data_IF_328555883895
#
_entry.id   IF_328555883895
#
_cell.length_a   1.000
_cell.length_b   1.000
_cell.length_c   1.000
_cell.angle_alpha   90.00
_cell.angle_beta   90.00
_cell.angle_gamma   90.00
#
_symmetry.space_group_name_H-M   'P 1'
#
loop_
_entity.id
_entity.type
_entity.pdbx_description
1 polymer ?
#
# COMPACT_ATOMS: atom_id res chain seq x y z
N UNK A 1 -5.16 12.40 6.63
CA UNK A 1 -4.42 11.37 7.05
C UNK A 1 -3.43 11.41 7.68
N UNK A 2 -2.50 10.95 8.19
CA UNK A 2 -1.58 11.40 8.92
C UNK A 2 -0.61 11.31 8.44
N UNK A 3 -0.11 10.93 7.62
CA UNK A 3 1.39 11.11 6.74
C UNK A 3 0.84 12.12 5.57
N UNK A 4 0.21 12.46 4.82
CA UNK A 4 -0.16 14.13 4.31
C UNK A 4 -0.48 14.67 5.49
N UNK A 5 -0.69 14.66 6.45
CA UNK A 5 -0.51 15.88 7.27
C UNK A 5 0.85 16.12 8.21
N UNK A 6 1.60 15.07 7.68
CA UNK A 6 2.74 15.47 7.95
C UNK A 6 3.82 15.94 7.14
N UNK A 7 3.42 16.51 6.04
CA UNK A 7 3.97 17.29 4.99
C UNK A 7 4.57 16.46 3.65
N UNK A 8 3.97 15.31 3.48
CA UNK A 8 4.41 14.38 2.58
C UNK A 8 2.89 14.79 1.75
N UNK A 9 3.42 15.05 0.22
CA UNK A 9 2.61 14.97 -1.04
C UNK A 9 1.76 14.04 -1.51
N UNK A 10 2.11 12.62 -1.28
CA UNK A 10 1.54 11.81 -1.34
C UNK A 10 2.06 10.48 -0.22
N UNK A 11 1.05 9.31 0.13
CA UNK A 11 1.51 8.27 0.81
C UNK A 11 0.64 6.95 0.15
N UNK A 12 1.57 6.02 -0.17
CA UNK A 12 1.10 4.59 -0.36
C UNK A 12 0.26 4.05 0.62
N UNK A 13 -1.01 3.57 0.38
CA UNK A 13 -2.23 3.06 1.08
C UNK A 13 -2.25 1.89 0.70
N UNK A 14 -1.98 0.86 1.59
CA UNK A 14 -1.96 -0.86 1.30
C UNK A 14 -0.54 -1.48 1.00
N UNK A 15 -0.84 -2.37 0.08
CA UNK A 15 0.91 -2.95 -0.11
C UNK A 15 1.53 -1.46 -0.81
N UNK A 16 2.71 -1.91 -0.84
CA UNK A 16 3.70 -0.41 -1.09
C UNK A 16 4.65 -0.65 -2.30
N UNK A 17 4.68 -2.32 -2.08
CA UNK A 17 5.57 -2.71 -2.95
C UNK A 17 5.57 -2.16 -4.86
N UNK A 18 4.36 -2.14 -5.21
CA UNK A 18 4.42 -1.72 -6.57
C UNK A 18 3.87 -0.04 -6.62
N UNK A 19 3.29 -0.01 -5.53
CA UNK A 19 2.72 1.69 -5.08
C UNK A 19 4.20 2.93 -5.29
N UNK A 20 5.39 2.65 -4.67
CA UNK A 20 6.46 3.26 -4.46
C UNK A 20 7.25 3.53 -5.56
N UNK A 21 7.36 2.60 -7.29
CA UNK A 21 8.10 2.56 -8.52
C UNK A 21 6.76 3.66 -9.04
N UNK A 22 5.90 3.59 -9.04
CA UNK A 22 4.81 4.12 -10.23
C UNK A 22 5.26 5.14 -10.35
N UNK A 23 5.19 6.09 -9.30
CA UNK A 23 5.35 7.85 -9.43
C UNK A 23 5.93 8.00 -9.75
N UNK A 24 7.81 7.12 -10.13
CA UNK A 24 8.70 7.35 -10.96
C UNK A 24 8.57 7.10 -12.45
N UNK A 25 7.38 5.90 -12.70
CA UNK A 25 7.73 6.59 -14.01
C UNK A 25 6.18 7.36 -14.75
N UNK A 26 5.23 7.96 -13.86
CA UNK A 26 4.65 8.62 -13.80
C UNK A 26 5.23 10.31 -13.81
N UNK A 27 5.98 10.35 -13.62
CA UNK A 27 6.98 11.31 -13.14
C UNK A 27 6.53 12.33 -12.14
N UNK A 28 5.81 12.13 -10.98
CA UNK A 28 5.45 12.75 -9.90
C UNK A 28 3.74 12.50 -10.06
N UNK A 29 3.18 12.61 -10.97
CA UNK A 29 1.72 12.57 -11.33
C UNK A 29 0.79 11.61 -10.16
N UNK A 30 0.83 11.56 -8.88
CA UNK A 30 0.12 10.25 -8.35
C UNK A 30 -1.79 10.14 -9.12
N UNK A 31 -2.04 10.77 -10.21
CA UNK A 31 -3.37 10.22 -10.94
C UNK A 31 -2.99 8.89 -11.09
N UNK A 32 -4.47 8.23 -11.35
CA UNK A 32 -4.29 6.73 -12.07
C UNK A 32 -3.70 6.02 -11.43
N UNK A 33 -2.80 6.18 -10.63
CA UNK A 33 -1.53 5.19 -9.63
C UNK A 33 -2.48 4.75 -8.36
N UNK A 34 -2.89 3.50 -8.93
CA UNK A 34 -3.89 2.88 -7.82
C UNK A 34 -2.58 2.08 -6.30
N UNK A 35 -3.39 2.61 -5.31
CA UNK A 35 -2.93 2.60 -3.66
C UNK A 35 -2.38 3.82 -2.98
N UNK A 36 -2.85 5.36 -4.04
CA UNK A 36 -2.19 6.19 -3.07
C UNK A 36 -3.39 7.67 -2.28
N UNK A 37 -2.62 8.04 -1.87
CA UNK A 37 -3.89 8.85 -1.55
C UNK A 37 -2.65 10.16 -1.17
N UNK A 38 -3.25 11.56 -1.98
CA UNK A 38 -2.84 12.61 -2.21
C UNK A 38 -3.49 14.09 -1.92
N UNK A 39 -2.85 14.84 -2.01
CA UNK A 39 -4.34 16.73 -1.70
C UNK A 39 -4.17 16.63 -3.14
N UNK A 40 -5.55 17.41 -3.96
CA UNK A 40 -5.39 17.97 -4.82
C UNK A 40 -5.59 19.43 -4.82
N UNK A 41 -5.21 19.85 -5.80
CA UNK A 41 -5.60 21.53 -5.63
C UNK A 41 -6.29 21.84 -5.01
N UNK A 42 -7.66 21.69 -4.45
CA UNK A 42 -8.30 22.01 -3.10
C UNK A 42 -8.18 21.71 -2.20
N UNK A 43 -7.19 20.86 -1.53
CA UNK A 43 -6.38 20.68 -0.77
C UNK A 43 -7.38 19.29 -0.36
N UNK A 44 -8.11 18.46 -0.83
CA UNK A 44 -9.15 17.80 -0.67
C UNK A 44 -8.08 16.85 -0.71
N UNK A 45 -8.37 15.19 0.13
CA UNK A 45 -7.93 14.04 -0.12
C UNK A 45 -8.51 13.12 -0.93
N UNK A 46 -7.76 12.76 -1.64
CA UNK A 46 -8.16 11.82 -3.06
C UNK A 46 -7.28 10.54 -2.52
N UNK A 47 -7.95 9.32 -2.86
CA UNK A 47 -7.75 7.97 -2.59
C UNK A 47 -7.71 7.23 -4.48
N UNK A 48 -7.18 6.87 -4.67
CA UNK A 48 -7.02 5.96 -6.10
C UNK A 48 -7.34 4.31 -6.27
N UNK A 49 -7.70 4.33 -4.79
CA UNK A 49 -8.17 2.53 -4.69
C UNK A 49 -7.17 1.72 -3.71
N UNK A 50 -7.40 0.60 -4.34
CA UNK A 50 -6.75 -0.61 -3.60
C UNK A 50 -4.79 -0.26 -4.02
N UNK A 51 -4.12 -0.90 -3.73
CA UNK A 51 -2.97 -1.31 -4.14
C UNK A 51 -3.02 -2.77 -4.64
N UNK A 52 -2.28 -3.09 -6.12
CA UNK A 52 -2.36 -3.96 -6.30
C UNK A 52 -1.12 -5.27 -5.56
N UNK A 53 -1.64 -5.68 -5.26
CA UNK A 53 -1.42 -7.21 -4.85
C UNK A 53 -0.50 -8.15 -5.33
N UNK A 54 0.53 -8.28 -5.74
CA UNK A 54 1.84 -8.93 -5.50
C UNK A 54 1.82 -10.46 -5.07
N UNK A 55 2.23 -11.35 -5.61
CA UNK A 55 2.23 -13.02 -5.51
C UNK A 55 4.11 -12.60 -3.95
N UNK A 56 3.54 -13.21 -2.79
CA UNK A 56 4.62 -13.64 -2.45
C UNK A 56 5.82 -13.88 -2.62
N UNK A 57 5.69 -14.55 -3.49
CA UNK A 57 6.92 -15.49 -4.30
C UNK A 57 7.98 -14.95 -5.05
N UNK A 58 7.50 -13.35 -4.94
CA UNK A 58 8.28 -12.38 -5.64
C UNK A 58 9.01 -11.63 -4.70
N UNK A 59 9.15 -11.63 -3.67
CA UNK A 59 9.74 -11.02 -3.03
C UNK A 59 10.69 -12.03 -1.88
N UNK A 60 11.75 -12.53 -1.93
CA UNK A 60 12.35 -13.42 -1.27
C UNK A 60 12.42 -13.27 0.27
N UNK A 61 12.11 -14.55 1.11
CA UNK A 61 11.67 -13.58 2.89
C UNK A 61 12.86 -13.54 3.55
N UNK A 62 14.23 -13.89 2.83
CA UNK A 62 15.46 -13.70 3.89
C UNK A 62 16.35 -12.44 2.48
N UNK A 63 17.57 -12.46 2.98
CA UNK A 63 18.73 -11.43 2.13
C UNK A 63 19.95 -12.66 2.48
N UNK A 64 19.77 -13.36 2.24
CA UNK A 64 20.84 -14.96 2.49
C UNK A 64 22.32 -14.52 2.45
N UNK A 65 22.17 -13.40 1.49
CA UNK A 65 23.51 -13.11 0.75
C UNK A 65 24.27 -12.70 1.90
N UNK A 66 23.56 -11.52 2.84
CA UNK A 66 23.76 -10.81 3.63
C UNK A 66 24.00 -11.01 5.12
N UNK A 67 23.64 -12.96 5.17
CA UNK A 67 23.20 -13.61 6.20
C UNK A 67 21.93 -12.83 7.37
N UNK A 68 21.16 -11.81 6.41
CA UNK A 68 20.08 -11.34 7.48
C UNK A 68 18.57 -12.16 7.21
N UNK A 69 18.46 -12.77 8.43
CA UNK A 69 16.64 -13.43 8.56
C UNK A 69 16.12 -12.48 9.39
N UNK A 70 14.92 -12.17 8.59
CA UNK A 70 14.02 -11.04 9.29
C UNK A 70 12.57 -11.84 8.64
N UNK A 71 11.10 -11.03 9.57
CA UNK A 71 10.38 -11.78 9.45
C UNK A 71 10.15 -12.11 8.21
N UNK A 72 9.04 -13.49 8.17
CA UNK A 72 8.81 -14.25 7.01
C UNK A 72 7.01 -13.56 7.05
N UNK A 73 6.86 -13.05 5.83
CA UNK A 73 5.61 -12.90 5.97
C UNK A 73 4.88 -14.26 4.76
N UNK A 74 3.91 -15.03 5.19
CA UNK A 74 3.35 -16.08 4.69
C UNK A 74 2.06 -15.77 4.08
N UNK A 75 1.36 -15.15 4.44
CA UNK A 75 -0.22 -15.26 4.07
C UNK A 75 0.02 -13.35 4.03
N UNK A 76 -1.08 -12.52 3.67
CA UNK A 76 -1.73 -11.18 3.51
C UNK A 76 -2.80 -11.00 4.10
N UNK A 77 -3.40 -9.76 4.73
CA UNK A 77 -4.62 -9.04 5.09
C UNK A 77 -4.86 -9.94 6.24
N UNK A 78 -6.22 -9.65 6.40
CA UNK A 78 -7.12 -10.15 7.33
C UNK A 78 -8.25 -10.38 7.13
N UNK A 79 -9.24 -11.71 6.78
CA UNK A 79 -10.73 -11.68 6.97
C UNK A 79 -11.51 -10.87 7.85
N UNK A 80 -11.03 -11.10 9.07
CA UNK A 80 -11.66 -10.51 10.43
C UNK A 80 -11.66 -9.22 10.69
N UNK A 81 -12.96 -8.71 10.61
CA UNK A 81 -13.23 -7.02 11.41
C UNK A 81 -13.44 -7.56 12.64
N UNK A 82 -12.27 -7.44 13.95
CA UNK A 82 -12.17 -7.27 14.88
C UNK A 82 -12.74 -5.36 14.87
N UNK A 83 -13.09 -5.76 16.44
CA UNK A 83 -13.57 -4.07 17.17
C UNK A 83 -12.07 -2.95 17.02
N UNK A 84 -11.62 -3.54 17.21
CA UNK A 84 -10.31 -2.88 17.18
C UNK A 84 -8.80 -2.51 16.14
N UNK A 85 -9.64 -3.01 15.07
CA UNK A 85 -8.61 -3.22 14.19
C UNK A 85 -9.06 -1.67 13.38
N UNK A 86 -8.16 -0.96 12.42
CA UNK A 86 -8.01 -0.14 11.53
C UNK A 86 -8.29 -0.43 10.25
N UNK A 87 -8.09 -1.38 10.07
CA UNK A 87 -7.95 -2.08 8.71
C UNK A 87 -9.69 -2.66 8.25
N UNK A 88 -10.32 -2.38 7.06
CA UNK A 88 -11.75 -2.76 6.76
C UNK A 88 -11.08 -4.11 6.15
N UNK A 89 -11.96 -4.86 6.01
CA UNK A 89 -12.24 -6.13 5.38
C UNK A 89 -12.21 -5.80 4.09
N UNK A 90 -11.55 -6.88 2.99
CA UNK A 90 -11.35 -6.55 1.95
C UNK A 90 -13.13 -6.84 0.92
N UNK A 91 -13.20 -5.64 0.29
CA UNK A 91 -14.59 -5.74 -0.20
C UNK A 91 -14.43 -6.90 -1.82
N UNK A 92 -14.27 -8.06 -1.33
CA UNK A 92 -14.85 -9.04 -2.02
C UNK A 92 -14.93 -10.67 -1.46
N UNK A 93 -16.30 -10.10 -0.94
CA UNK A 93 -16.93 -11.58 0.04
C UNK A 93 -18.44 -11.27 -0.80
N UNK A 94 -18.53 -11.69 -2.05
CA UNK A 94 -19.76 -12.43 -2.31
C UNK A 94 -19.50 -13.39 -2.88
N UNK A 95 -20.08 -14.42 -2.37
CA UNK A 95 -20.39 -15.75 -2.94
C UNK A 95 -22.06 -15.71 -3.31
#
# INVERSE_FOLDING_TARGET
MQTLNAGWDTAATGEGQSTLIRPVDAKGDPAGIAGLAYRDATGAVKRTGEAKQRPLDDFPGFALKFGKINALEIIRGSIYACRYKRQLPPVQACL
#
